data_IF_296800610634
#
_entry.id   IF_296800610634
#
_cell.length_a   1.000
_cell.length_b   1.000
_cell.length_c   1.000
_cell.angle_alpha   90.00
_cell.angle_beta   90.00
_cell.angle_gamma   90.00
#
_symmetry.space_group_name_H-M   'P 1'
#
loop_
_entity.id
_entity.type
_entity.pdbx_description
1 polymer ?
#
# COMPACT_ATOMS: atom_id res chain seq x y z
N UNK A 1 11.12 -10.94 -1.91
CA UNK A 1 11.79 -10.43 -1.13
C UNK A 1 11.41 -8.52 -1.41
N UNK A 2 11.43 -7.65 -0.02
CA UNK A 2 11.25 -6.45 -0.19
C UNK A 2 9.85 -5.78 0.68
N UNK A 3 8.73 -7.18 0.81
CA UNK A 3 7.33 -6.42 1.57
C UNK A 3 7.55 -5.69 2.62
N UNK A 4 8.22 -6.07 3.63
CA UNK A 4 8.67 -4.91 4.23
C UNK A 4 9.07 -3.72 4.44
N UNK A 5 10.13 -3.21 3.22
CA UNK A 5 10.46 -2.03 2.75
C UNK A 5 8.92 -1.35 2.10
N UNK A 6 8.11 -2.00 1.13
CA UNK A 6 7.14 -1.52 0.69
C UNK A 6 6.04 -1.20 1.81
N UNK A 7 5.95 -1.86 3.08
CA UNK A 7 4.98 -2.25 3.85
C UNK A 7 5.37 -0.51 4.76
N UNK A 8 6.64 -0.33 5.02
CA UNK A 8 7.23 0.80 5.85
C UNK A 8 6.51 2.28 4.99
N UNK A 9 7.25 1.93 3.55
CA UNK A 9 7.08 3.14 2.53
C UNK A 9 5.28 3.50 2.68
N UNK A 10 4.48 2.51 2.67
CA UNK A 10 3.11 2.96 3.00
C UNK A 10 2.71 3.58 4.14
N UNK A 11 3.31 2.73 5.24
CA UNK A 11 3.40 3.72 6.90
C UNK A 11 3.92 4.74 6.84
N UNK A 12 5.23 5.28 5.89
CA UNK A 12 5.25 6.73 6.32
C UNK A 12 4.17 7.76 5.84
N UNK A 13 4.14 7.09 4.00
CA UNK A 13 2.71 8.03 3.20
C UNK A 13 2.34 8.30 4.47
N UNK A 14 1.25 7.10 5.04
CA UNK A 14 0.09 7.32 5.83
C UNK A 14 0.30 8.57 6.63
N UNK A 15 1.40 8.54 7.46
CA UNK A 15 1.75 9.36 8.49
C UNK A 15 2.28 10.67 8.36
N UNK A 16 2.70 10.90 6.60
CA UNK A 16 3.06 11.78 5.95
C UNK A 16 1.60 13.08 5.74
N UNK A 17 0.47 11.82 5.67
CA UNK A 17 -0.76 12.76 4.85
C UNK A 17 -1.81 12.83 6.20
N UNK A 18 -1.36 12.49 7.70
CA UNK A 18 -2.19 12.78 8.67
C UNK A 18 -3.50 11.70 9.10
N UNK A 19 -3.27 10.37 8.13
CA UNK A 19 -4.16 9.57 8.22
C UNK A 19 -4.43 9.18 9.54
N UNK A 20 -5.29 8.23 9.96
CA UNK A 20 -5.25 7.07 11.11
C UNK A 20 -4.77 6.20 11.12
N UNK A 21 -4.14 5.51 12.48
CA UNK A 21 -3.45 4.66 12.08
C UNK A 21 -4.30 3.12 11.15
N UNK A 22 -5.52 3.04 11.26
CA UNK A 22 -6.25 2.35 10.64
C UNK A 22 -5.79 2.17 8.67
N UNK A 23 -6.48 3.54 8.47
CA UNK A 23 -6.01 4.03 7.28
C UNK A 23 -4.49 3.96 6.73
N UNK A 24 -3.35 4.24 7.35
CA UNK A 24 -2.03 3.96 7.86
C UNK A 24 -1.81 2.57 7.22
N UNK A 25 -1.62 1.59 8.22
CA UNK A 25 -1.81 0.19 8.16
C UNK A 25 -2.65 -0.29 7.04
N UNK A 26 -3.40 -0.13 6.24
CA UNK A 26 -4.29 -0.34 5.15
C UNK A 26 -3.41 0.02 4.11
N UNK A 27 -2.79 0.96 4.03
CA UNK A 27 -2.34 1.42 2.75
C UNK A 27 -0.74 0.12 2.84
N UNK A 28 0.36 0.50 3.74
CA UNK A 28 1.23 0.01 4.36
C UNK A 28 0.67 -1.67 3.69
N UNK A 29 -0.25 -2.28 4.17
CA UNK A 29 -0.20 -3.86 3.84
C UNK A 29 -0.56 -3.78 2.65
N UNK A 30 -1.50 -3.22 1.81
CA UNK A 30 -1.72 -3.25 0.44
C UNK A 30 -0.48 -2.73 -0.50
N UNK A 31 0.51 -2.33 -0.15
CA UNK A 31 1.68 -2.10 -1.03
C UNK A 31 2.72 -3.32 -0.08
N UNK A 32 2.48 -3.77 0.48
CA UNK A 32 3.45 -5.49 0.85
C UNK A 32 3.01 -6.19 -0.23
N UNK A 33 1.14 -6.16 0.03
CA UNK A 33 0.58 -7.43 -0.84
C UNK A 33 0.81 -6.89 -2.19
N UNK A 34 0.98 -5.99 -3.04
CA UNK A 34 1.41 -5.85 -4.63
C UNK A 34 2.45 -5.89 -4.82
N UNK A 35 3.64 -5.83 -3.74
CA UNK A 35 5.18 -5.90 -3.77
C UNK A 35 5.48 -7.48 -4.17
N UNK A 36 4.34 -8.14 -3.47
CA UNK A 36 4.82 -9.86 -3.62
C UNK A 36 4.05 -10.51 -4.93
N UNK A 37 3.90 -9.59 -5.63
CA UNK A 37 3.21 -10.08 -6.85
C UNK A 37 4.41 -9.78 -7.83
N UNK A 38 5.24 -9.32 -7.76
CA UNK A 38 6.24 -9.40 -9.08
C UNK A 38 7.35 -9.77 -8.01
N UNK A 39 7.93 -10.17 -9.13
CA UNK A 39 9.79 -10.52 -8.42
C UNK A 39 10.09 -9.36 -8.81
N UNK A 40 11.72 -9.63 -7.75
CA UNK A 40 12.54 -8.83 -7.04
C UNK A 40 11.69 -7.40 -6.49
N UNK A 41 12.40 -6.31 -5.45
CA UNK A 41 11.53 -5.73 -4.59
C UNK A 41 11.00 -5.05 -5.02
N UNK A 42 11.73 -3.82 -6.43
CA UNK A 42 11.09 -2.99 -6.48
C UNK A 42 10.61 -2.56 -8.42
N UNK A 43 9.89 -3.77 -8.47
CA UNK A 43 9.77 -3.92 -9.87
C UNK A 43 8.42 -3.83 -9.99
N UNK A 44 7.28 -3.77 -9.35
CA UNK A 44 5.85 -3.27 -9.24
C UNK A 44 5.58 -1.89 -9.55
N UNK A 45 4.85 -1.93 -10.32
CA UNK A 45 4.03 -0.53 -10.77
C UNK A 45 2.74 -0.56 -10.62
N UNK A 46 1.58 0.11 -10.15
CA UNK A 46 0.69 0.42 -10.66
C UNK A 46 0.31 2.41 -10.63
N UNK A 47 -0.88 2.50 -10.83
CA UNK A 47 -1.56 3.50 -11.34
C UNK A 47 -2.22 4.35 -9.77
N UNK A 48 -2.41 5.66 -10.03
CA UNK A 48 -2.78 5.82 -8.56
C UNK A 48 -4.70 5.13 -8.38
N UNK A 49 -4.93 5.25 -9.16
CA UNK A 49 -6.50 4.63 -9.49
C UNK A 49 -6.25 3.73 -9.17
N UNK A 50 -5.59 2.28 -9.39
CA UNK A 50 -6.01 1.41 -9.68
C UNK A 50 -5.48 0.87 -8.28
N UNK A 51 -4.68 1.43 -7.20
CA UNK A 51 -4.11 1.47 -5.97
C UNK A 51 -5.21 1.76 -5.13
N UNK A 52 -6.24 2.94 -5.50
CA UNK A 52 -7.73 3.69 -4.74
C UNK A 52 -8.51 2.65 -4.91
N UNK A 53 -8.68 1.77 -6.41
CA UNK A 53 -10.00 0.59 -6.73
C UNK A 53 -8.94 -0.47 -5.78
N UNK A 54 -8.02 -1.05 -5.68
CA UNK A 54 -8.00 -2.19 -4.89
C UNK A 54 -7.95 -1.91 -3.66
N UNK A 55 -7.92 -0.29 -3.07
CA UNK A 55 -7.92 -0.11 -1.33
C UNK A 55 -9.25 -0.34 -1.25
N UNK A 56 -9.99 0.23 -2.02
CA UNK A 56 -11.48 0.18 -1.89
C UNK A 56 -12.22 -1.86 -1.83
N UNK A 57 -11.86 -2.10 -2.85
CA UNK A 57 -11.76 -3.35 -2.78
C UNK A 57 -11.60 -4.03 -1.79
N UNK A 58 -10.17 -4.22 -1.01
CA UNK A 58 -9.55 -5.16 0.19
C UNK A 58 -9.83 -4.28 1.30
N UNK A 59 -10.61 -3.56 1.55
CA UNK A 59 -11.23 -2.45 2.83
C UNK A 59 -12.11 -2.04 3.36
N UNK A 60 -12.76 -2.23 2.18
CA UNK A 60 -14.97 -1.62 1.99
C UNK A 60 -14.73 -0.23 2.05
N UNK A 61 -13.71 0.66 2.07
CA UNK A 61 -13.85 2.33 1.54
C UNK A 61 -13.10 2.87 1.27
N UNK A 62 -13.13 4.06 0.41
CA UNK A 62 -12.31 4.72 -0.25
C UNK A 62 -10.91 5.45 0.85
N UNK A 63 -9.97 5.88 -0.02
CA UNK A 63 -8.99 6.78 0.72
C UNK A 63 -9.59 8.51 0.29
#
# INVERSE_FOLDING_TARGET
TGCGDAYRAGLLYGLEKGFDWRTTGSIASLMGAIKIETHGTQNHRFESQEFADRFKASFGYSL
#
